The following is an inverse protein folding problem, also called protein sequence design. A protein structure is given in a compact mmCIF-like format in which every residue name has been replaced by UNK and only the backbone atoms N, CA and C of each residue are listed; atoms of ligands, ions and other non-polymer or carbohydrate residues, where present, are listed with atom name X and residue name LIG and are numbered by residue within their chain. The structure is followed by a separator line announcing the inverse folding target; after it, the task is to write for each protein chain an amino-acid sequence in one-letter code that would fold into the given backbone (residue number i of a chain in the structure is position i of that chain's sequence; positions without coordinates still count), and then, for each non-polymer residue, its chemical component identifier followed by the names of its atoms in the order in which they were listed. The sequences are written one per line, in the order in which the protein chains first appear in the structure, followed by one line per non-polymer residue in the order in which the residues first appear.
data_IF_774455008077
#
_entry.id   IF_774455008077
#
_cell.length_a   1.000
_cell.length_b   1.000
_cell.length_c   1.000
_cell.angle_alpha   90.00
_cell.angle_beta   90.00
_cell.angle_gamma   90.00
#
_symmetry.space_group_name_H-M   'P 1'
#
loop_
_entity.id
_entity.type
_entity.pdbx_description
1 polymer ?
#
# COMPACT_ATOMS: atom_id res chain seq x y z
N UNK A 1 12.66 -0.24 24.29
CA UNK A 1 11.73 0.28 23.97
C UNK A 1 10.62 -0.92 23.39
N UNK A 2 9.11 -0.60 23.60
CA UNK A 2 8.21 -2.22 23.74
C UNK A 2 7.59 -1.01 23.03
N UNK A 3 6.43 -2.07 22.09
CA UNK A 3 4.93 -1.71 21.77
C UNK A 3 3.90 -1.63 22.75
N UNK A 4 3.82 0.09 22.81
CA UNK A 4 2.53 0.29 23.92
C UNK A 4 1.07 0.37 23.33
N UNK A 5 0.87 1.24 22.27
CA UNK A 5 -0.28 0.76 21.68
C UNK A 5 -0.31 0.83 19.92
N UNK A 6 -1.06 0.50 19.80
CA UNK A 6 -1.31 0.40 17.77
C UNK A 6 -2.73 1.45 17.57
N UNK A 7 -2.74 2.42 17.10
CA UNK A 7 -3.90 3.47 16.68
C UNK A 7 -3.84 3.50 14.89
N UNK A 8 -5.29 3.43 14.69
CA UNK A 8 -5.69 3.54 13.34
C UNK A 8 -5.66 4.59 12.57
N UNK A 9 -5.67 5.13 12.15
CA UNK A 9 -5.93 6.88 11.49
C UNK A 9 -6.90 6.28 9.54
N UNK A 10 -7.77 6.42 10.07
CA UNK A 10 -8.49 6.09 8.40
C UNK A 10 -8.71 7.60 7.59
N UNK A 11 -7.82 7.45 6.20
CA UNK A 11 -8.25 8.46 5.36
C UNK A 11 -9.62 8.27 4.36
N UNK A 12 -9.84 9.60 4.41
CA UNK A 12 -11.00 9.75 3.70
C UNK A 12 -10.54 10.09 2.50
N UNK A 13 -11.42 9.55 1.28
CA UNK A 13 -11.29 10.48 0.07
C UNK A 13 -10.75 10.07 -1.30
N UNK A 14 -9.84 8.83 -0.68
CA UNK A 14 -8.73 8.31 -1.72
C UNK A 14 -9.42 6.99 -2.27
N UNK A 15 -10.59 7.20 -3.05
CA UNK A 15 -10.86 6.26 -4.04
C UNK A 15 -9.60 6.24 -5.10
N UNK A 16 -8.73 5.51 -5.31
CA UNK A 16 -8.44 4.92 -6.41
C UNK A 16 -9.23 5.44 -7.72
N UNK A 17 -8.74 6.24 -8.86
CA UNK A 17 -9.62 6.64 -10.10
C UNK A 17 -8.74 5.45 -11.08
N UNK A 18 -9.45 4.29 -10.91
CA UNK A 18 -9.72 3.37 -11.69
C UNK A 18 -10.87 2.49 -11.74
N UNK A 19 -11.93 2.51 -11.67
CA UNK A 19 -12.92 1.45 -12.24
C UNK A 19 -13.14 0.66 -11.38
N UNK A 20 -13.51 1.24 -9.72
CA UNK A 20 -14.43 1.19 -8.96
C UNK A 20 -15.90 1.79 -8.59
N UNK A 21 -16.44 0.69 -8.56
CA UNK A 21 -18.15 1.03 -8.67
C UNK A 21 -18.13 2.01 -7.41
N UNK A 22 -18.38 3.43 -7.34
CA UNK A 22 -19.09 4.02 -6.01
C UNK A 22 -20.08 3.61 -5.58
N UNK A 23 -20.95 3.14 -5.50
CA UNK A 23 -21.85 2.35 -5.25
C UNK A 23 -21.52 0.92 -4.51
N UNK A 24 -20.39 0.53 -4.62
CA UNK A 24 -20.05 -0.53 -3.60
C UNK A 24 -19.42 0.22 -2.65
N UNK A 25 -18.17 1.40 -2.81
CA UNK A 25 -17.99 2.13 -2.00
C UNK A 25 -18.72 3.13 -0.64
N UNK A 26 -19.83 2.31 -0.38
CA UNK A 26 -20.95 3.21 0.14
C UNK A 26 -20.21 4.57 0.91
N UNK A 27 -20.19 5.92 0.61
CA UNK A 27 -19.79 6.93 1.03
C UNK A 27 -18.94 7.18 2.20
N UNK A 28 -18.69 6.03 3.01
CA UNK A 28 -18.01 5.80 4.14
C UNK A 28 -16.57 5.23 4.44
N UNK A 29 -16.54 4.25 3.39
CA UNK A 29 -15.19 3.42 3.79
C UNK A 29 -14.26 3.58 3.01
N UNK A 30 -13.48 4.01 3.80
CA UNK A 30 -12.01 4.30 3.20
C UNK A 30 -11.25 3.30 3.02
N UNK A 31 -10.42 3.15 1.73
CA UNK A 31 -9.32 2.16 1.53
C UNK A 31 -8.45 2.50 1.83
N UNK A 32 -7.75 3.34 2.12
CA UNK A 32 -6.27 3.73 3.02
C UNK A 32 -6.62 4.07 4.66
N UNK A 33 -5.88 3.03 5.16
CA UNK A 33 -5.62 3.57 6.67
C UNK A 33 -4.71 3.15 6.87
N UNK A 34 -4.22 4.43 7.86
CA UNK A 34 -2.53 4.31 8.44
C UNK A 34 -2.71 3.49 9.78
N UNK A 35 -1.72 3.20 9.93
CA UNK A 35 -1.42 1.92 11.43
C UNK A 35 -0.15 2.77 12.00
N UNK A 36 -0.57 3.87 13.26
CA UNK A 36 0.76 4.16 14.07
C UNK A 36 1.11 3.13 15.20
N UNK A 37 2.08 2.99 15.25
CA UNK A 37 2.53 1.80 16.52
C UNK A 37 3.51 3.00 17.20
N UNK A 38 2.51 2.96 18.81
CA UNK A 38 3.09 3.53 19.47
C UNK A 38 4.02 3.26 20.63
N UNK A 39 5.01 3.25 20.96
CA UNK A 39 6.13 2.66 22.16
C UNK A 39 5.53 3.57 23.40
N UNK A 40 6.61 3.01 24.30
CA UNK A 40 6.41 3.03 25.67
C UNK A 40 7.43 4.53 26.55
N UNK A 41 8.34 4.42 25.61
CA UNK A 41 9.68 5.58 24.94
C UNK A 41 9.06 6.94 24.30
N UNK A 42 7.96 7.36 24.05
CA UNK A 42 6.89 8.01 23.04
C UNK A 42 7.67 8.32 21.72
N UNK A 43 8.40 7.38 20.87
CA UNK A 43 8.65 7.02 19.55
C UNK A 43 7.44 6.32 18.75
N UNK A 44 7.07 7.18 17.78
CA UNK A 44 5.68 6.66 17.16
C UNK A 44 6.51 6.09 15.92
N UNK A 45 5.80 5.25 15.09
CA UNK A 45 5.90 4.94 13.56
C UNK A 45 4.76 4.67 12.59
N UNK A 46 5.00 5.06 11.47
CA UNK A 46 3.58 5.49 11.06
C UNK A 46 3.89 3.95 9.66
N UNK A 47 2.78 3.28 9.65
CA UNK A 47 2.60 2.58 8.53
C UNK A 47 1.49 2.91 7.73
N UNK A 48 0.94 2.17 6.47
CA UNK A 48 -0.38 2.25 5.72
C UNK A 48 -0.42 0.96 5.10
N UNK A 49 -1.97 0.75 4.93
CA UNK A 49 -2.29 -0.60 4.43
C UNK A 49 -3.61 -0.38 3.26
N UNK A 50 -3.60 -0.52 2.27
CA UNK A 50 -5.02 -0.31 1.42
C UNK A 50 -6.42 -0.78 1.30
N UNK A 51 -6.53 -1.10 2.38
CA UNK A 51 -8.09 -1.51 2.71
C UNK A 51 -8.62 -1.16 4.13
N UNK A 52 -10.23 -0.75 4.47
CA UNK A 52 -10.85 -0.69 5.32
C UNK A 52 -10.28 -0.40 7.00
N UNK A 53 -10.25 0.27 7.71
CA UNK A 53 -10.24 0.54 9.58
C UNK A 53 -11.02 -0.42 9.81
N UNK A 54 -12.28 -0.80 9.55
CA UNK A 54 -13.17 -2.00 10.22
C UNK A 54 -12.63 -3.27 9.86
N UNK A 55 -12.05 -2.99 8.57
CA UNK A 55 -11.27 -4.66 8.60
C UNK A 55 -9.92 -4.78 9.03
N UNK A 56 -9.18 -3.55 9.20
CA UNK A 56 -7.92 -3.71 10.21
C UNK A 56 -8.33 -3.38 11.75
N UNK A 57 -9.07 -3.16 12.17
CA UNK A 57 -9.83 -3.33 13.73
C UNK A 57 -10.00 -4.36 13.73
N UNK A 58 -11.09 -5.75 13.32
CA UNK A 58 -10.87 -6.73 13.36
C UNK A 58 -9.93 -7.70 12.92
N UNK A 59 -9.08 -7.13 12.82
CA UNK A 59 -7.69 -7.99 12.63
C UNK A 59 -6.80 -7.66 13.72
N UNK A 60 -6.57 -6.20 13.79
CA UNK A 60 -5.88 -6.10 15.14
C UNK A 60 -6.50 -7.08 16.22
N UNK A 61 -7.84 -6.69 16.88
CA UNK A 61 -8.59 -8.06 17.59
C UNK A 61 -7.84 -9.12 17.82
N UNK A 62 -7.56 -9.54 16.73
CA UNK A 62 -6.83 -10.94 16.76
C UNK A 62 -5.11 -10.79 16.82
N UNK A 63 -4.63 -10.04 16.69
CA UNK A 63 -3.01 -10.10 16.47
C UNK A 63 -2.62 -8.65 17.91
N UNK A 64 -3.12 -8.21 18.24
CA UNK A 64 -2.67 -7.04 18.82
C UNK A 64 -2.16 -7.94 20.01
N UNK A 65 -2.36 -8.66 21.25
CA UNK A 65 -2.04 -9.40 22.37
C UNK A 65 -0.38 -9.90 21.78
N UNK A 66 -0.40 -10.18 20.62
CA UNK A 66 1.26 -10.87 20.43
C UNK A 66 2.12 -9.34 20.11
N UNK A 67 1.76 -8.40 20.29
CA UNK A 67 2.19 -6.93 20.01
C UNK A 67 2.45 -6.50 21.55
N UNK A 68 1.37 -5.98 21.97
CA UNK A 68 1.53 -5.30 22.92
C UNK A 68 3.07 -5.79 24.25
N UNK A 69 3.85 -4.94 24.34
CA UNK A 69 4.59 -5.03 25.33
C UNK A 69 5.80 -5.68 24.37
N UNK A 70 5.97 -5.97 22.73
CA UNK A 70 7.44 -6.86 22.31
C UNK A 70 8.15 -5.79 22.05
N UNK A 71 9.40 -5.88 21.70
CA UNK A 71 10.28 -5.12 21.09
C UNK A 71 9.93 -4.49 19.92
N UNK A 72 10.08 -2.83 20.32
CA UNK A 72 9.32 -2.35 18.49
C UNK A 72 10.71 -1.91 17.62
N UNK A 73 12.09 -2.83 18.03
CA UNK A 73 13.04 -2.61 17.08
C UNK A 73 13.33 -3.68 16.45
N UNK A 74 12.42 -4.75 16.81
CA UNK A 74 12.61 -5.68 15.75
C UNK A 74 11.64 -6.61 15.08
N UNK A 75 11.62 -5.44 13.60
CA UNK A 75 10.64 -5.50 12.82
C UNK A 75 10.49 -6.73 12.23
N UNK A 76 11.61 -7.38 11.52
CA UNK A 76 11.49 -8.91 10.71
C UNK A 76 11.32 -10.08 12.25
N UNK A 77 11.62 -9.83 13.22
CA UNK A 77 10.98 -11.28 14.35
C UNK A 77 9.42 -11.16 14.53
N UNK A 78 9.10 -9.65 14.57
CA UNK A 78 7.73 -9.64 15.00
C UNK A 78 6.76 -9.79 13.65
N UNK A 79 7.34 -9.58 12.87
CA UNK A 79 6.51 -10.03 11.58
C UNK A 79 6.32 -11.22 11.05
N UNK A 80 7.47 -11.89 11.34
CA UNK A 80 7.48 -13.37 11.04
C UNK A 80 6.53 -14.04 12.18
N UNK A 81 7.02 -13.71 14.04
CA UNK A 81 5.88 -14.09 15.25
C UNK A 81 4.27 -14.02 14.40
N UNK A 82 3.79 -12.73 14.07
CA UNK A 82 2.57 -12.39 13.70
C UNK A 82 2.09 -13.70 12.35
N UNK A 83 2.77 -13.83 11.36
CA UNK A 83 2.45 -14.51 10.57
C UNK A 83 2.44 -15.86 11.14
N UNK A 84 3.52 -16.53 12.21
CA UNK A 84 3.42 -17.85 12.51
C UNK A 84 1.94 -18.07 13.56
N UNK A 85 1.68 -17.01 14.44
CA UNK A 85 0.58 -16.85 15.24
C UNK A 85 -0.78 -16.89 14.93
N UNK A 86 -0.76 -16.10 13.38
CA UNK A 86 -1.86 -15.92 12.97
C UNK A 86 -2.50 -17.01 11.78
N UNK A 87 -1.78 -18.02 11.16
CA UNK A 87 -1.71 -19.13 10.32
C UNK A 87 -3.10 -19.77 10.16
N UNK A 88 -3.88 -20.17 10.80
CA UNK A 88 -4.97 -20.59 11.24
C UNK A 88 -6.14 -19.72 10.61
N UNK A 89 -6.27 -18.27 10.62
CA UNK A 89 -6.95 -17.20 10.32
C UNK A 89 -6.69 -17.28 8.54
N UNK A 90 -5.56 -18.12 8.00
CA UNK A 90 -5.68 -18.07 6.44
C UNK A 90 -4.54 -16.90 6.08
N UNK A 91 -4.02 -17.09 4.42
CA UNK A 91 -2.89 -16.51 4.22
C UNK A 91 -3.52 -15.54 3.22
N UNK A 92 -3.38 -14.20 3.82
CA UNK A 92 -3.57 -13.01 3.05
C UNK A 92 -5.14 -12.17 3.55
N UNK A 93 -5.77 -10.95 3.07
CA UNK A 93 -6.71 -10.47 3.00
C UNK A 93 -6.67 -9.50 4.52
N UNK A 94 -7.24 -9.30 5.44
CA UNK A 94 -7.10 -8.63 6.44
C UNK A 94 -5.81 -8.68 7.85
N UNK A 95 -5.85 -9.73 8.10
CA UNK A 95 -4.41 -10.23 8.89
C UNK A 95 -3.30 -9.98 8.04
N UNK A 96 -3.20 -10.00 6.68
CA UNK A 96 -1.79 -9.86 5.90
C UNK A 96 -1.62 -8.02 5.86
N UNK A 97 -2.24 -7.67 5.69
CA UNK A 97 -2.90 -5.92 5.89
C UNK A 97 -2.65 -5.63 6.87
N UNK A 98 -2.80 -5.38 7.81
CA UNK A 98 -2.48 -5.21 9.30
C UNK A 98 -1.10 -5.76 9.77
N UNK A 99 -0.42 -7.03 9.44
CA UNK A 99 0.59 -7.33 9.49
C UNK A 99 1.72 -6.21 8.83
N UNK A 100 1.06 -5.90 7.66
CA UNK A 100 2.34 -5.51 6.80
C UNK A 100 2.50 -3.64 7.37
N UNK A 101 0.89 -3.11 7.45
CA UNK A 101 1.45 -1.80 8.49
C UNK A 101 1.78 -1.83 9.18
N UNK A 102 1.85 -2.69 10.32
CA UNK A 102 2.40 -3.05 11.74
C UNK A 102 4.36 -2.59 11.07
N UNK A 103 4.38 -3.77 10.17
CA UNK A 103 5.67 -3.96 9.81
C UNK A 103 6.46 -2.71 9.21
N UNK A 104 5.75 -1.92 8.50
CA UNK A 104 6.21 -0.74 8.02
C UNK A 104 6.51 0.12 9.04
N UNK A 105 5.36 0.04 10.01
CA UNK A 105 5.50 1.03 11.07
C UNK A 105 6.77 0.79 11.95
N UNK A 106 7.04 -0.28 12.11
CA UNK A 106 8.09 -0.95 12.98
C UNK A 106 9.55 -0.55 12.34
N UNK A 107 9.59 -0.57 11.00
CA UNK A 107 10.95 -0.16 10.49
C UNK A 107 11.06 1.15 10.31
N UNK A 108 9.80 2.26 10.31
CA UNK A 108 10.04 3.54 10.53
C UNK A 108 10.50 3.81 12.13
N UNK A 109 10.00 3.43 12.90
CA UNK A 109 10.54 3.29 15.10
C UNK A 109 12.22 3.29 14.20
N UNK A 110 12.34 1.86 13.98
CA UNK A 110 13.92 1.58 14.35
C UNK A 110 14.46 2.52 13.22
N UNK A 111 14.35 3.33 11.86
CA UNK A 111 14.81 4.31 11.13
C UNK A 111 15.37 5.36 12.11
N UNK A 112 14.34 6.25 12.81
CA UNK A 112 13.59 7.43 13.93
C UNK A 112 15.03 6.77 14.66
N UNK A 113 15.39 5.55 15.61
CA UNK A 113 16.02 5.56 16.52
C UNK A 113 17.34 5.37 16.09
N UNK A 114 17.51 4.40 15.40
CA UNK A 114 19.08 4.48 14.41
C UNK A 114 19.70 6.04 14.12
N UNK A 115 18.69 6.47 13.52
CA UNK A 115 18.81 7.71 12.76
C UNK A 115 19.38 7.42 11.56
N UNK A 116 18.64 6.12 10.73
CA UNK A 116 19.43 5.60 9.55
C UNK A 116 18.21 5.62 8.25
N UNK A 117 18.21 6.01 7.33
CA UNK A 117 16.97 5.65 5.83
C UNK A 117 17.08 4.28 6.08
N UNK A 118 15.72 3.72 5.88
CA UNK A 118 15.02 2.07 5.43
C UNK A 118 16.14 1.48 4.54
N UNK A 119 16.35 1.87 3.38
CA UNK A 119 17.06 1.65 2.60
C UNK A 119 18.85 1.13 3.10
N UNK A 120 19.84 1.72 4.28
CA UNK A 120 20.26 1.47 5.32
C UNK A 120 20.36 0.20 5.57
N UNK A 121 18.98 0.38 6.63
CA UNK A 121 18.62 -0.91 7.24
C UNK A 121 18.49 -2.09 6.62
N UNK A 122 17.81 -2.11 5.33
CA UNK A 122 17.56 -3.41 4.38
C UNK A 122 18.75 -3.52 3.78
N UNK A 123 20.18 -3.21 4.09
CA UNK A 123 21.47 -3.72 3.35
C UNK A 123 21.84 -2.62 2.26
N UNK A 124 21.60 -1.58 2.07
CA UNK A 124 21.98 -0.31 1.40
C UNK A 124 21.48 0.51 0.40
N UNK A 125 21.86 1.41 -0.58
CA UNK A 125 21.63 1.72 -1.72
C UNK A 125 22.15 1.23 -2.63
N UNK A 126 21.46 0.68 -3.68
CA UNK A 126 21.98 0.18 -4.88
C UNK A 126 21.81 1.19 -6.40
N UNK A 127 21.02 2.29 -5.83
CA UNK A 127 21.34 2.54 -6.47
C UNK A 127 20.69 4.46 -6.59
N UNK A 128 21.46 5.45 -7.21
CA UNK A 128 21.51 7.03 -6.72
C UNK A 128 19.81 7.24 -6.66
N UNK A 129 19.28 6.65 -8.27
CA UNK A 129 17.81 7.28 -8.66
C UNK A 129 17.27 5.71 -9.32
N UNK A 130 16.14 6.46 -9.39
CA UNK A 130 14.86 5.52 -9.83
C UNK A 130 14.48 5.80 -10.98
N UNK A 131 14.08 5.33 -12.29
CA UNK A 131 13.40 4.98 -13.35
C UNK A 131 12.18 4.99 -13.22
N UNK A 132 11.40 6.06 -13.21
CA UNK A 132 9.54 5.60 -12.59
C UNK A 132 9.00 5.71 -14.06
N UNK A 133 7.80 4.87 -13.73
CA UNK A 133 6.96 4.86 -14.87
C UNK A 133 5.72 5.75 -14.34
N UNK A 134 4.97 5.91 -15.48
CA UNK A 134 3.45 6.54 -15.53
C UNK A 134 2.67 5.37 -15.54
N UNK A 135 1.61 5.33 -14.59
CA UNK A 135 0.38 4.54 -14.25
C UNK A 135 -0.70 5.11 -14.92
N UNK A 136 -0.67 4.68 -16.13
CA UNK A 136 -2.43 5.01 -16.56
C UNK A 136 -3.52 4.21 -17.19
N UNK A 137 -4.51 4.50 -17.12
CA UNK A 137 -5.77 3.65 -17.82
C UNK A 137 -5.72 3.34 -18.96
N UNK A 138 -6.11 1.79 -19.09
CA UNK A 138 -6.85 1.18 -20.49
C UNK A 138 -8.02 1.78 -21.34
N UNK A 139 -7.88 3.56 -20.98
CA UNK A 139 -9.20 4.04 -21.41
C UNK A 139 -9.35 3.86 -23.10
N UNK A 140 -11.30 4.49 -23.62
CA UNK A 140 -10.98 5.09 -24.66
C UNK A 140 -9.66 5.69 -25.74
N UNK A 141 -9.57 5.06 -26.94
CA UNK A 141 -8.75 5.55 -27.54
C UNK A 141 -7.64 7.19 -27.21
N UNK A 142 -8.74 8.28 -27.40
CA UNK A 142 -8.57 9.39 -27.23
C UNK A 142 -8.33 9.64 -26.22
N UNK A 143 -8.69 9.54 -25.11
CA UNK A 143 -7.99 9.64 -23.31
C UNK A 143 -6.88 8.65 -23.19
N UNK A 144 -6.67 7.78 -23.75
CA UNK A 144 -5.55 6.75 -23.45
C UNK A 144 -4.23 7.80 -24.27
N UNK A 145 -4.72 8.52 -25.20
CA UNK A 145 -3.94 9.54 -25.93
C UNK A 145 -3.49 10.23 -25.03
N UNK A 146 -4.14 11.03 -24.75
CA UNK A 146 -3.84 12.57 -23.79
C UNK A 146 -3.18 12.04 -23.03
N UNK A 147 -3.37 10.84 -22.18
CA UNK A 147 -2.69 10.34 -20.78
C UNK A 147 -1.45 10.37 -20.98
N UNK A 148 -1.23 9.30 -21.91
CA UNK A 148 0.04 9.27 -22.63
C UNK A 148 1.17 10.38 -22.62
N UNK A 149 0.35 11.25 -24.43
CA UNK A 149 0.72 13.06 -24.32
C UNK A 149 1.60 13.96 -23.17
N UNK A 150 0.36 13.60 -22.00
CA UNK A 150 0.21 14.50 -20.45
C UNK A 150 1.98 13.73 -20.01
N UNK A 151 1.71 12.46 -19.42
CA UNK A 151 2.61 11.76 -19.20
C UNK A 151 4.09 12.17 -19.60
N UNK A 152 4.43 12.14 -20.84
CA UNK A 152 5.34 11.63 -21.86
C UNK A 152 5.79 13.49 -21.78
N UNK A 153 5.13 14.82 -21.34
CA UNK A 153 5.46 15.85 -20.97
C UNK A 153 5.66 16.36 -20.11
N UNK A 154 5.47 15.65 -19.11
CA UNK A 154 5.80 15.54 -17.43
C UNK A 154 7.32 14.80 -17.64
N UNK A 155 7.69 14.40 -18.95
CA UNK A 155 9.41 13.17 -18.33
C UNK A 155 9.27 11.98 -17.92
N UNK A 156 8.30 11.30 -18.36
CA UNK A 156 7.66 9.99 -17.79
C UNK A 156 8.53 9.58 -19.61
N UNK A 157 9.35 8.04 -19.69
CA UNK A 157 9.61 7.51 -20.91
C UNK A 157 9.49 6.11 -20.38
N UNK A 158 8.43 5.56 -19.55
CA UNK A 158 8.17 3.96 -19.97
C UNK A 158 6.34 4.03 -19.11
N UNK A 159 5.58 3.36 -19.22
CA UNK A 159 4.44 3.86 -18.96
C UNK A 159 3.69 2.28 -18.56
N UNK A 160 2.73 1.96 -17.52
CA UNK A 160 2.34 0.64 -17.24
C UNK A 160 0.66 1.07 -17.86
N UNK A 161 -0.28 0.54 -18.39
CA UNK A 161 -1.17 0.69 -19.30
C UNK A 161 -1.90 -0.35 -18.70
N UNK A 162 -2.98 -0.45 -18.03
CA UNK A 162 -3.84 -1.28 -17.37
C UNK A 162 -5.27 -0.81 -17.05
N UNK A 163 -6.01 -2.17 -16.56
CA UNK A 163 -7.20 -1.39 -16.53
C UNK A 163 -8.26 -0.70 -17.31
N UNK A 164 -9.61 -0.45 -16.95
CA UNK A 164 -10.45 -0.06 -17.98
C UNK A 164 -11.28 -0.54 -18.61
N UNK A 165 -11.57 -0.69 -19.73
CA UNK A 165 -12.71 -1.54 -20.50
C UNK A 165 -11.91 -2.67 -21.46
N UNK A 166 -10.07 -2.50 -21.43
CA UNK A 166 -9.18 -4.10 -22.38
C UNK A 166 -10.13 -4.90 -21.34
N UNK A 167 -10.21 -6.10 -22.87
CA UNK A 167 -10.92 -7.17 -22.24
C UNK A 167 -12.27 -7.14 -21.66
N UNK A 168 -13.39 -5.89 -22.06
CA UNK A 168 -14.77 -5.91 -21.13
C UNK A 168 -15.50 -5.73 -22.27
N UNK A 169 -14.90 -5.24 -23.47
CA UNK A 169 -16.04 -5.04 -24.51
C UNK A 169 -16.19 -5.73 -25.99
N UNK A 170 -15.20 -5.58 -26.97
CA UNK A 170 -14.75 -6.69 -27.29
C UNK A 170 -13.31 -6.03 -28.34
N UNK A 171 -12.77 -7.85 -29.59
CA UNK A 171 -11.58 -7.75 -29.55
C UNK A 171 -11.18 -6.39 -30.36
N UNK A 172 -11.90 -5.49 -31.28
CA UNK A 172 -12.09 -4.10 -31.65
C UNK A 172 -11.40 -3.32 -31.09
N UNK A 173 -12.28 -3.34 -30.06
CA UNK A 173 -12.29 -2.17 -29.22
C UNK A 173 -10.50 -2.46 -28.39
N UNK A 174 -10.58 -3.59 -28.27
CA UNK A 174 -8.93 -4.28 -27.58
C UNK A 174 -7.60 -3.47 -28.65
N UNK A 175 -7.60 -3.94 -29.69
CA UNK A 175 -7.10 -3.39 -30.50
C UNK A 175 -6.60 -1.88 -30.53
N UNK A 176 -7.56 -1.45 -30.82
CA UNK A 176 -7.63 0.37 -30.79
C UNK A 176 -7.03 0.84 -29.85
N UNK A 177 -6.89 0.42 -28.62
CA UNK A 177 -6.65 0.75 -27.35
C UNK A 177 -4.80 0.56 -27.49
N UNK A 178 -4.30 -0.85 -27.89
CA UNK A 178 -3.03 -1.28 -28.08
C UNK A 178 -2.33 -0.28 -28.93
N UNK A 179 -3.10 -0.61 -29.93
CA UNK A 179 -2.62 1.02 -31.67
C UNK A 179 -2.28 1.67 -31.01
N UNK A 180 -3.28 2.85 -30.72
CA UNK A 180 -3.09 4.39 -29.52
C UNK A 180 -2.09 4.53 -29.00
N UNK A 181 -1.78 3.02 -28.15
CA UNK A 181 -0.14 2.81 -27.23
C UNK A 181 0.91 2.44 -27.47
N UNK A 182 0.91 2.23 -29.08
CA UNK A 182 1.94 2.27 -29.53
C UNK A 182 2.22 3.54 -30.77
N UNK A 183 1.94 4.19 -31.07
CA UNK A 183 1.76 5.76 -31.95
C UNK A 183 2.83 6.03 -30.82
#
# INVERSE_FOLDING_TARGET
MKIKEIRLLPLRGATPDGGWDEKLLRGETNLHTLVEVVTDEGVTGLGSVFTSETLIRGALDVIEPFLIGASALDPTATSERLHQQSFWQGRGGAITHAISGIDIALWDILGKVTGQPISRLLGGRFRETIKPYGSVLMDEPDKLRAALEDGLARGFRAFKIGWGPFGRVDARTDESIVRVARE
#
